data_IF_257890827225
#
_entry.id   IF_257890827225
#
_cell.length_a   1.000
_cell.length_b   1.000
_cell.length_c   1.000
_cell.angle_alpha   90.00
_cell.angle_beta   90.00
_cell.angle_gamma   90.00
#
_symmetry.space_group_name_H-M   'P 1'
#
loop_
_entity.id
_entity.type
_entity.pdbx_description
1 polymer ?
#
# COMPACT_ATOMS: atom_id res chain seq x y z
N UNK A 1 -12.68 2.05 -12.59
CA UNK A 1 -12.15 0.82 -12.11
C UNK A 1 -13.04 0.18 -11.26
N UNK A 2 -12.95 -1.45 -11.34
CA UNK A 2 -14.32 -1.54 -10.56
C UNK A 2 -13.70 -1.96 -9.01
N UNK A 3 -13.83 -1.49 -8.21
CA UNK A 3 -13.54 -1.47 -6.77
C UNK A 3 -14.16 -2.91 -6.22
N UNK A 4 -15.50 -2.99 -6.38
CA UNK A 4 -16.09 -4.42 -6.15
C UNK A 4 -15.35 -5.55 -6.70
N UNK A 5 -15.03 -5.63 -7.57
CA UNK A 5 -14.22 -6.50 -8.14
C UNK A 5 -13.16 -7.01 -7.57
N UNK A 6 -12.42 -6.08 -7.18
CA UNK A 6 -10.97 -6.56 -6.30
C UNK A 6 -11.54 -6.99 -4.75
N UNK A 7 -12.15 -6.58 -4.27
CA UNK A 7 -12.72 -6.87 -2.74
C UNK A 7 -13.34 -8.13 -2.90
N UNK A 8 -13.87 -8.36 -4.22
CA UNK A 8 -14.54 -10.38 -4.38
C UNK A 8 -13.60 -10.57 -4.36
N UNK A 9 -11.92 -10.53 -4.89
CA UNK A 9 -10.79 -11.39 -4.96
C UNK A 9 -10.91 -12.24 -3.88
N UNK A 10 -10.46 -13.80 -4.14
CA UNK A 10 -10.19 -14.97 -3.26
C UNK A 10 -8.95 -13.64 -2.35
N UNK A 11 -9.50 -14.43 -1.36
CA UNK A 11 -8.24 -14.24 0.00
C UNK A 11 -6.96 -14.36 -0.36
N UNK A 12 -6.96 -15.68 -0.97
CA UNK A 12 -5.21 -16.28 -1.55
C UNK A 12 -5.55 -16.46 -3.01
N UNK A 13 -4.07 -16.01 -3.51
CA UNK A 13 -4.33 -15.83 -4.91
C UNK A 13 -2.50 -16.15 -5.00
N UNK A 14 -2.23 -16.88 -6.29
CA UNK A 14 -0.91 -17.03 -6.89
C UNK A 14 -0.07 -16.06 -7.10
N UNK A 15 1.08 -15.63 -6.70
CA UNK A 15 2.09 -14.94 -6.62
C UNK A 15 1.93 -14.12 -8.44
N UNK A 16 1.52 -15.32 -9.72
CA UNK A 16 1.74 -14.68 -11.09
C UNK A 16 0.51 -14.27 -10.81
N UNK A 17 -0.44 -14.41 -10.69
CA UNK A 17 -2.04 -14.03 -10.71
C UNK A 17 -1.62 -12.56 -10.08
N UNK A 18 -1.31 -12.16 -8.67
CA UNK A 18 -1.86 -11.08 -8.16
C UNK A 18 -0.20 -9.96 -9.19
N UNK A 19 0.61 -10.49 -9.64
CA UNK A 19 0.99 -9.86 -10.54
C UNK A 19 0.34 -9.29 -11.50
N UNK A 20 0.04 -10.19 -12.14
CA UNK A 20 -1.03 -9.59 -13.64
C UNK A 20 -1.96 -8.49 -12.94
N UNK A 21 -2.18 -8.51 -11.59
CA UNK A 21 -3.42 -7.69 -11.01
C UNK A 21 -2.94 -5.75 -11.09
N UNK A 22 -1.50 -6.43 -10.11
CA UNK A 22 -0.35 -5.10 -9.92
C UNK A 22 0.21 -4.62 -10.95
N UNK A 23 0.28 -4.91 -12.22
CA UNK A 23 0.54 -4.39 -13.63
C UNK A 23 -0.78 -3.67 -14.28
N UNK A 24 -1.62 -4.03 -14.34
CA UNK A 24 -3.18 -4.02 -14.79
C UNK A 24 -3.08 -2.44 -13.70
N UNK A 25 -3.21 -2.63 -12.83
CA UNK A 25 -3.27 -1.20 -12.10
C UNK A 25 -2.19 -0.20 -12.16
N UNK A 26 -0.65 -0.49 -12.31
CA UNK A 26 0.44 0.61 -12.66
C UNK A 26 -0.27 0.89 -14.14
N UNK A 27 -0.44 0.10 -15.07
CA UNK A 27 -1.02 0.58 -16.66
C UNK A 27 -2.05 1.36 -16.40
N UNK A 28 -3.23 1.27 -15.92
CA UNK A 28 -4.47 2.30 -15.73
C UNK A 28 -3.94 3.42 -14.95
N UNK A 29 -3.20 3.65 -14.05
CA UNK A 29 -2.72 4.73 -13.23
C UNK A 29 -1.90 5.53 -14.08
N UNK A 30 -0.59 4.96 -14.95
CA UNK A 30 0.04 5.97 -16.00
C UNK A 30 -0.93 6.26 -17.28
N UNK A 31 -1.93 5.69 -17.22
CA UNK A 31 -2.89 6.08 -19.05
C UNK A 31 -4.02 6.95 -18.35
N UNK A 32 -4.25 6.99 -17.46
CA UNK A 32 -5.74 7.62 -17.17
C UNK A 32 -5.78 8.49 -16.11
N UNK A 33 -6.43 9.67 -15.87
CA UNK A 33 -6.40 10.04 -14.52
C UNK A 33 -8.18 10.15 -14.05
N UNK A 34 -9.09 9.01 -14.52
CA UNK A 34 -10.55 9.27 -14.55
C UNK A 34 -11.09 8.40 -12.87
N UNK A 35 -9.81 8.21 -12.23
CA UNK A 35 -9.81 7.64 -10.46
C UNK A 35 -9.12 8.42 -9.41
N UNK A 36 -9.62 8.97 -8.76
CA UNK A 36 -9.36 9.43 -7.66
C UNK A 36 -7.82 8.74 -6.65
N UNK A 37 -7.62 9.38 -5.87
CA UNK A 37 -6.46 8.27 -4.81
C UNK A 37 -7.20 7.73 -3.92
N UNK A 38 -8.19 7.65 -3.71
CA UNK A 38 -9.12 6.93 -2.94
C UNK A 38 -8.90 5.72 -3.25
N UNK A 39 -9.89 5.80 -4.97
CA UNK A 39 -9.59 4.27 -5.60
C UNK A 39 -8.82 3.83 -6.00
N UNK A 40 -7.75 4.40 -6.07
CA UNK A 40 -6.44 3.64 -7.09
C UNK A 40 -5.76 3.02 -5.34
N UNK A 41 -5.84 3.59 -4.03
CA UNK A 41 -5.33 3.00 -2.79
C UNK A 41 -6.21 1.97 -2.08
N UNK A 42 -7.52 1.96 -2.44
CA UNK A 42 -8.47 1.17 -2.28
C UNK A 42 -7.79 -0.30 -3.11
N UNK A 43 -8.10 -0.21 -4.51
CA UNK A 43 -7.71 -1.15 -5.05
C UNK A 43 -5.99 -1.61 -4.64
N UNK A 44 -5.20 -0.86 -4.47
CA UNK A 44 -3.76 -1.30 -3.83
C UNK A 44 -3.50 -2.09 -2.88
N UNK A 45 -4.42 -1.85 -1.72
CA UNK A 45 -4.57 -2.27 -0.55
C UNK A 45 -5.41 -3.72 -0.73
N UNK A 46 -6.46 -3.62 -1.74
CA UNK A 46 -7.07 -5.33 -1.89
C UNK A 46 -5.92 -6.01 -2.21
N UNK A 47 -5.11 -5.79 -3.17
CA UNK A 47 -3.45 -6.57 -3.79
C UNK A 47 -2.71 -6.91 -2.86
N UNK A 48 -2.64 -5.64 -2.12
CA UNK A 48 -1.86 -5.74 -0.92
C UNK A 48 -1.85 -6.74 0.44
N UNK A 49 -2.89 -6.89 0.40
CA UNK A 49 -3.30 -8.10 1.69
C UNK A 49 -3.08 -9.31 0.77
N UNK A 50 -3.63 -9.28 -0.80
CA UNK A 50 -3.62 -11.10 -0.96
C UNK A 50 -2.24 -11.28 -1.27
N UNK A 51 -1.25 -10.64 -1.43
CA UNK A 51 0.38 -10.62 -1.59
C UNK A 51 0.74 -10.81 -0.41
N UNK A 52 0.41 -10.27 0.26
CA UNK A 52 0.97 -10.94 2.26
C UNK A 52 0.50 -12.14 2.21
N UNK A 53 -0.99 -12.52 2.03
CA UNK A 53 -1.40 -14.37 2.68
C UNK A 53 -0.31 -14.93 1.69
N UNK A 54 0.52 -14.33 0.41
CA UNK A 54 1.57 -15.23 -0.18
C UNK A 54 3.08 -15.84 0.74
N UNK A 55 3.19 -14.74 1.87
CA UNK A 55 4.32 -15.09 2.75
C UNK A 55 5.73 -15.09 1.44
N UNK A 56 5.62 -14.48 0.07
CA UNK A 56 6.49 -14.09 -0.42
C UNK A 56 6.73 -12.42 -0.40
N UNK A 57 7.55 -11.99 -0.88
CA UNK A 57 7.95 -10.53 -1.10
C UNK A 57 7.66 -10.50 -2.95
N UNK A 58 7.40 -9.25 -2.78
CA UNK A 58 7.16 -8.41 -4.43
C UNK A 58 8.45 -8.62 -5.61
N UNK A 59 8.33 -8.92 -6.79
CA UNK A 59 9.86 -8.88 -7.49
C UNK A 59 10.41 -7.34 -7.39
N UNK A 60 11.13 -7.25 -6.76
CA UNK A 60 11.73 -6.01 -6.58
C UNK A 60 11.67 -4.90 -7.71
N UNK A 61 11.82 -5.21 -8.98
CA UNK A 61 11.33 -3.99 -10.00
C UNK A 61 9.61 -4.23 -9.60
N UNK A 62 8.94 -4.64 -9.62
CA UNK A 62 7.40 -4.38 -9.17
C UNK A 62 7.11 -3.79 -7.64
N UNK A 63 7.91 -4.36 -6.90
CA UNK A 63 8.13 -3.63 -5.62
C UNK A 63 8.25 -2.37 -5.69
N UNK A 64 9.50 -1.54 -6.50
CA UNK A 64 10.16 -0.09 -6.60
C UNK A 64 8.81 0.51 -7.27
N UNK A 65 8.41 -0.05 -8.44
CA UNK A 65 7.11 0.65 -9.52
C UNK A 65 5.92 0.59 -8.23
N UNK A 66 5.45 -0.28 -7.55
CA UNK A 66 4.63 -0.16 -6.44
C UNK A 66 4.50 0.82 -5.48
N UNK A 67 6.12 1.08 -4.85
CA UNK A 67 6.39 2.27 -3.99
C UNK A 67 6.31 3.60 -4.64
N UNK A 68 6.88 3.78 -5.84
CA UNK A 68 6.65 4.98 -6.86
C UNK A 68 4.95 5.44 -6.34
N UNK A 69 4.26 4.27 -7.06
CA UNK A 69 2.15 4.67 -6.93
C UNK A 69 2.25 4.73 -5.56
N UNK A 70 2.40 3.91 -4.46
CA UNK A 70 1.71 4.04 -3.16
C UNK A 70 2.36 5.70 -2.95
N UNK A 71 3.83 5.92 -3.05
CA UNK A 71 3.78 7.49 -2.48
C UNK A 71 3.23 8.60 -2.97
N UNK A 72 2.33 8.46 -4.34
CA UNK A 72 1.98 9.24 -5.10
C UNK A 72 0.49 9.60 -5.00
N UNK A 73 -0.04 8.37 -4.27
CA UNK A 73 -1.36 8.48 -3.75
C UNK A 73 -1.21 8.90 -2.32
N UNK A 74 -0.09 8.80 -1.72
CA UNK A 74 -0.24 9.58 -0.78
C UNK A 74 -0.94 10.84 -0.23
N UNK A 75 -2.14 11.37 0.50
CA UNK A 75 -2.76 12.53 0.87
C UNK A 75 -3.02 12.72 2.49
N UNK A 76 -1.95 13.18 3.22
CA UNK A 76 -2.43 13.46 4.34
C UNK A 76 -3.47 14.04 4.91
N UNK A 77 -4.34 14.60 3.90
CA UNK A 77 -6.05 15.33 4.11
C UNK A 77 -6.99 14.37 4.53
N UNK A 78 -6.93 12.62 3.24
CA UNK A 78 -7.93 11.73 3.81
C UNK A 78 -7.40 10.91 4.75
N UNK A 79 -8.30 10.45 5.68
CA UNK A 79 -7.90 9.46 6.64
C UNK A 79 -7.93 7.92 5.41
N UNK A 80 -9.21 8.23 4.80
CA UNK A 80 -9.03 6.70 4.11
C UNK A 80 -8.10 6.46 3.08
N UNK A 81 -7.20 7.25 2.52
CA UNK A 81 -6.38 7.53 1.59
C UNK A 81 -5.17 7.03 2.67
N UNK A 82 -4.52 7.74 3.94
CA UNK A 82 -3.80 7.23 4.63
C UNK A 82 -3.69 5.94 5.32
N UNK A 83 -4.72 5.64 5.64
CA UNK A 83 -5.61 3.82 5.92
C UNK A 83 -5.03 3.05 5.08
N UNK A 84 -5.38 3.04 3.82
CA UNK A 84 -4.65 2.33 2.71
C UNK A 84 -3.90 2.69 2.55
N UNK A 85 -2.81 3.73 2.65
CA UNK A 85 -1.47 3.74 2.29
C UNK A 85 -0.63 3.29 3.03
N UNK A 86 -0.58 3.38 4.41
CA UNK A 86 -0.09 3.04 5.68
C UNK A 86 -0.11 1.14 5.81
N UNK A 87 -1.37 0.82 5.64
CA UNK A 87 -1.60 -0.71 5.46
C UNK A 87 -1.06 -0.99 4.35
N UNK A 88 -0.91 -0.60 3.43
CA UNK A 88 0.15 -1.14 1.90
C UNK A 88 1.46 -1.35 1.73
N UNK A 89 1.96 -0.33 3.08
CA UNK A 89 3.56 -0.30 2.96
C UNK A 89 3.65 -1.33 4.12
N UNK A 90 2.80 -1.41 5.18
CA UNK A 90 2.97 -2.64 6.55
C UNK A 90 2.93 -3.89 5.66
N UNK A 91 2.34 -4.37 4.49
CA UNK A 91 2.01 -5.54 3.73
C UNK A 91 2.97 -5.54 2.66
N UNK A 92 3.47 -4.26 2.13
CA UNK A 92 4.68 -5.06 1.03
C UNK A 92 6.17 -4.53 1.50
N UNK A 93 6.24 -3.96 2.73
CA UNK A 93 7.59 -3.80 2.67
C UNK A 93 8.15 -2.44 2.10
N UNK A 94 7.23 -1.32 1.56
CA UNK A 94 7.33 -0.48 1.10
C UNK A 94 8.57 0.89 1.71
N UNK A 95 9.75 0.91 1.59
CA UNK A 95 10.41 1.43 2.07
C UNK A 95 10.41 3.07 2.06
N UNK A 96 10.65 3.25 0.79
CA UNK A 96 10.29 4.82 0.39
C UNK A 96 9.47 5.41 1.03
N UNK A 97 7.77 4.73 0.32
CA UNK A 97 6.76 5.19 1.01
C UNK A 97 6.63 5.66 2.62
N UNK A 98 7.23 4.29 3.65
CA UNK A 98 7.66 4.54 4.74
C UNK A 98 8.29 5.73 5.05
N UNK A 99 9.50 6.10 4.23
CA UNK A 99 9.58 7.57 5.02
C UNK A 99 8.68 8.70 4.38
N UNK A 100 8.22 8.69 3.89
CA UNK A 100 7.14 9.80 3.37
C UNK A 100 5.88 9.83 4.63
N UNK A 101 5.22 8.97 5.09
CA UNK A 101 4.67 8.28 6.29
C UNK A 101 5.48 9.27 7.02
N UNK A 102 6.56 8.53 7.70
CA UNK A 102 7.32 9.16 8.87
C UNK A 102 7.43 10.47 8.75
N UNK A 103 7.92 10.70 7.70
CA UNK A 103 8.15 12.59 7.59
C UNK A 103 7.13 13.30 7.68
N UNK A 104 6.10 12.87 7.52
CA UNK A 104 4.38 13.58 7.95
C UNK A 104 4.29 13.89 8.81
N UNK A 105 4.71 13.12 9.81
CA UNK A 105 4.37 13.42 11.62
C UNK A 105 5.12 14.79 11.99
N UNK A 106 6.35 15.63 11.31
CA UNK A 106 6.42 16.74 11.21
C UNK A 106 5.14 18.11 10.65
N UNK A 107 4.81 17.37 9.89
CA UNK A 107 3.09 18.66 9.46
C UNK A 107 2.28 18.71 10.27
N UNK A 108 0.89 19.25 9.99
CA UNK A 108 0.26 19.79 10.88
C UNK A 108 -0.74 18.55 10.36
N UNK A 109 -1.10 18.02 11.25
CA UNK A 109 -2.02 16.31 11.08
C UNK A 109 -3.40 16.34 11.58
N UNK A 110 -4.40 16.08 11.10
CA UNK A 110 -5.68 15.86 12.32
C UNK A 110 -5.14 14.64 13.13
N UNK A 111 -5.79 14.41 14.74
CA UNK A 111 -5.30 13.73 15.41
C UNK A 111 -5.02 12.15 15.04
N UNK A 112 -6.17 12.13 14.35
CA UNK A 112 -6.80 10.59 14.40
C UNK A 112 -5.70 9.95 12.97
N UNK A 113 -5.34 10.81 11.94
CA UNK A 113 -4.54 10.64 11.11
C UNK A 113 -3.23 10.72 11.74
N UNK A 114 -2.57 11.51 12.28
CA UNK A 114 -1.60 11.07 13.50
C UNK A 114 -1.45 10.07 14.56
N UNK A 115 -2.21 9.36 14.84
CA UNK A 115 -2.35 8.32 15.56
C UNK A 115 -2.10 6.87 15.23
N UNK A 116 -2.81 7.34 13.74
CA UNK A 116 -2.54 5.72 12.58
C UNK A 116 -1.27 5.69 12.15
N UNK A 117 -0.68 6.89 11.78
CA UNK A 117 0.65 7.25 11.64
C UNK A 117 2.05 6.25 12.65
N UNK A 118 1.02 7.33 13.85
CA UNK A 118 2.16 6.75 15.16
C UNK A 118 2.50 5.01 15.21
N UNK A 119 1.17 4.36 14.92
CA UNK A 119 1.26 3.32 15.39
C UNK A 119 1.66 2.14 14.39
N UNK A 120 1.40 2.83 13.45
CA UNK A 120 2.03 2.06 11.78
C UNK A 120 3.69 2.15 11.86
N UNK A 121 4.05 3.09 12.33
CA UNK A 121 5.85 3.67 12.58
C UNK A 121 6.38 2.77 13.63
N UNK A 122 5.37 2.53 14.39
CA UNK A 122 5.54 1.81 15.96
C UNK A 122 5.78 -0.09 15.51
N UNK A 123 4.46 -0.31 14.94
CA UNK A 123 4.61 -1.76 14.41
C UNK A 123 5.90 -2.50 13.28
N UNK A 124 5.84 -1.01 12.63
CA UNK A 124 6.89 -1.21 11.68
C UNK A 124 8.85 -1.25 12.11
N UNK A 125 8.98 -0.42 13.16
CA UNK A 125 10.14 0.03 13.95
C UNK A 125 11.43 -0.99 13.68
N UNK A 126 12.22 -0.96 12.96
CA UNK A 126 13.41 -1.95 12.66
C UNK A 126 12.89 -2.69 11.55
N UNK A 127 11.95 -3.32 10.54
CA UNK A 127 11.10 -4.20 10.00
C UNK A 127 10.36 -3.54 8.80
N UNK A 128 10.50 -2.59 8.56
CA UNK A 128 9.61 -1.80 7.51
C UNK A 128 10.23 -2.38 6.01
N UNK A 129 10.96 -3.27 5.88
CA UNK A 129 11.40 -3.53 4.86
C UNK A 129 11.15 -5.42 4.46
N UNK A 130 10.65 -5.69 5.75
CA UNK A 130 10.45 -7.11 5.81
C UNK A 130 9.27 -7.46 5.95
N UNK A 131 7.99 -7.22 5.89
CA UNK A 131 6.47 -7.56 6.04
C UNK A 131 5.96 -8.63 7.08
N UNK A 132 7.34 -9.63 7.02
CA UNK A 132 6.82 -11.02 7.81
C UNK A 132 7.93 -11.37 9.16
N UNK A 133 8.85 -10.73 9.16
CA UNK A 133 9.64 -9.94 10.31
C UNK A 133 9.08 -10.75 11.70
N UNK A 134 7.53 -10.52 11.91
CA UNK A 134 7.50 -10.96 13.30
C UNK A 134 6.71 -12.40 13.22
N UNK A 135 6.68 -13.22 12.20
CA UNK A 135 5.80 -14.08 11.51
C UNK A 135 7.22 -15.40 11.92
N UNK A 136 8.17 -15.42 12.16
CA UNK A 136 9.31 -16.10 12.86
C UNK A 136 9.38 -17.02 13.99
#
# INVERSE_FOLDING_TARGET
>A
MNIEFYQNLPDRMSKSDLKIHFNKLLHLYNTTKDYTKFEFSEVLYQLSERQWYTYEVLDGKLQMEIDKLTKELWDQNSYEVVDNVTSIVAHLGLKESYQIIKQSLSSNLDNNIKGLIEETIKELDGNNEDPYSGMN
#
